data_IF_007239910544
#
_entry.id   IF_007239910544
#
_cell.length_a   1.000
_cell.length_b   1.000
_cell.length_c   1.000
_cell.angle_alpha   90.00
_cell.angle_beta   90.00
_cell.angle_gamma   90.00
#
_symmetry.space_group_name_H-M   'P 1'
#
loop_
_entity.id
_entity.type
_entity.pdbx_description
1 polymer ?
#
# COMPACT_ATOMS: atom_id res chain seq x y z
N UNK A 1 3.95 12.47 -28.74
CA UNK A 1 5.48 12.15 -27.63
C UNK A 1 4.48 11.39 -26.72
N UNK A 2 3.44 11.64 -26.23
CA UNK A 2 2.60 10.92 -24.99
C UNK A 2 2.38 9.62 -25.37
N UNK A 3 1.89 9.46 -26.92
CA UNK A 3 1.45 8.06 -27.17
C UNK A 3 2.45 6.85 -27.06
N UNK A 4 3.89 7.37 -27.54
CA UNK A 4 4.93 6.44 -28.06
C UNK A 4 5.12 6.13 -26.28
N UNK A 5 4.66 6.86 -25.28
CA UNK A 5 5.71 6.18 -24.13
C UNK A 5 4.33 5.41 -23.15
N UNK A 6 3.47 5.66 -23.99
CA UNK A 6 2.42 4.48 -23.56
C UNK A 6 2.17 3.66 -24.01
N UNK A 7 2.61 3.15 -25.39
CA UNK A 7 2.94 2.09 -26.42
C UNK A 7 4.16 1.21 -26.22
N UNK A 8 5.22 1.76 -25.29
CA UNK A 8 6.27 1.58 -24.78
C UNK A 8 6.55 0.93 -23.15
N UNK A 9 5.21 1.76 -22.17
CA UNK A 9 4.73 1.55 -20.72
C UNK A 9 4.09 -0.27 -21.29
N UNK A 10 3.22 -0.49 -22.48
CA UNK A 10 2.24 -1.07 -22.44
C UNK A 10 3.43 -2.57 -23.25
N UNK A 11 4.56 -1.86 -23.89
CA UNK A 11 4.97 -3.21 -24.35
C UNK A 11 5.88 -3.84 -23.38
N UNK A 12 6.28 -2.94 -21.91
CA UNK A 12 7.48 -3.51 -20.82
C UNK A 12 6.34 -4.91 -20.16
N UNK A 13 4.70 -4.39 -20.90
CA UNK A 13 4.16 -5.60 -19.88
C UNK A 13 4.56 -6.63 -20.32
N UNK A 14 4.69 -7.34 -21.39
CA UNK A 14 5.22 -8.56 -21.24
C UNK A 14 6.02 -9.61 -20.32
N UNK A 15 6.80 -8.65 -19.93
CA UNK A 15 6.96 -8.76 -18.28
C UNK A 15 6.08 -9.27 -17.52
N UNK A 16 4.84 -8.31 -17.41
CA UNK A 16 3.87 -8.67 -16.40
C UNK A 16 3.09 -9.70 -16.84
N UNK A 17 2.95 -10.11 -18.13
CA UNK A 17 2.14 -11.56 -18.72
C UNK A 17 2.50 -12.07 -18.20
N UNK A 18 3.70 -12.78 -18.15
CA UNK A 18 4.42 -13.80 -17.24
C UNK A 18 4.41 -14.23 -16.03
N UNK A 19 3.76 -12.77 -15.12
CA UNK A 19 3.62 -12.77 -13.96
C UNK A 19 2.19 -12.71 -13.96
N UNK A 20 1.29 -12.16 -14.54
CA UNK A 20 -0.17 -11.90 -14.42
C UNK A 20 -0.75 -13.60 -14.70
N UNK A 21 -0.20 -14.58 -15.46
CA UNK A 21 -0.83 -15.94 -15.82
C UNK A 21 -0.26 -16.92 -15.25
N UNK A 22 0.80 -16.65 -14.25
CA UNK A 22 1.41 -17.72 -13.52
C UNK A 22 0.51 -18.82 -12.91
N UNK A 23 0.53 -19.95 -13.69
CA UNK A 23 -0.09 -20.98 -13.36
C UNK A 23 -0.07 -21.65 -11.72
N UNK A 24 -1.49 -20.87 -11.16
CA UNK A 24 -0.78 -21.51 -9.42
C UNK A 24 -0.45 -22.74 -8.74
N UNK A 25 -0.35 -22.72 -7.79
CA UNK A 25 0.27 -23.86 -7.43
C UNK A 25 -1.02 -24.59 -6.93
N UNK A 26 -1.28 -26.05 -6.65
CA UNK A 26 -2.35 -26.85 -5.89
C UNK A 26 -2.48 -26.96 -4.33
N UNK A 27 -2.40 -25.51 -4.34
CA UNK A 27 -2.45 -25.76 -2.57
C UNK A 27 -3.08 -24.19 -2.29
N UNK A 28 -4.10 -23.46 -3.12
CA UNK A 28 -5.61 -22.87 -2.17
C UNK A 28 -6.16 -23.47 -1.83
N UNK A 29 -6.84 -23.26 -0.54
CA UNK A 29 -7.48 -24.06 0.39
C UNK A 29 -8.92 -24.49 -0.46
N UNK A 30 -9.00 -25.64 -0.64
CA UNK A 30 -10.53 -25.86 -1.27
C UNK A 30 -11.78 -25.13 -0.32
N UNK A 31 -11.97 -23.83 -0.86
CA UNK A 31 -12.97 -23.31 -0.23
C UNK A 31 -14.00 -23.38 -1.18
N UNK A 32 -15.56 -23.39 -0.55
CA UNK A 32 -16.45 -23.29 -1.19
C UNK A 32 -16.70 -22.39 -2.23
N UNK A 33 -17.27 -22.01 -3.52
CA UNK A 33 -17.07 -20.65 -4.01
C UNK A 33 -18.01 -19.32 -3.34
N UNK A 34 -19.29 -20.00 -2.46
CA UNK A 34 -19.95 -19.28 -1.89
C UNK A 34 -19.16 -18.48 -0.50
N UNK A 35 -18.26 -19.08 0.01
CA UNK A 35 -17.08 -18.87 1.26
C UNK A 35 -16.40 -17.61 0.77
N UNK A 36 -16.12 -18.48 -0.39
CA UNK A 36 -14.78 -17.36 -1.15
C UNK A 36 -15.70 -15.58 -1.43
N UNK A 37 -16.72 -16.07 -1.98
CA UNK A 37 -17.89 -14.76 -2.47
C UNK A 37 -17.99 -13.97 -1.29
N UNK A 38 -17.92 -14.62 -0.09
CA UNK A 38 -18.61 -14.09 1.35
C UNK A 38 -17.39 -13.03 2.00
N UNK A 39 -16.56 -14.08 1.81
CA UNK A 39 -15.03 -13.37 2.52
C UNK A 39 -14.66 -12.42 1.51
N UNK A 40 -14.94 -12.42 0.49
CA UNK A 40 -14.38 -11.07 -0.48
C UNK A 40 -15.17 -9.89 -0.41
N UNK A 41 -16.27 -10.32 -0.39
CA UNK A 41 -17.63 -9.01 -0.22
C UNK A 41 -16.86 -8.49 1.57
N UNK A 42 -16.82 -9.13 2.54
CA UNK A 42 -16.50 -8.82 4.05
C UNK A 42 -15.02 -7.53 3.80
N UNK A 43 -14.47 -8.35 3.34
CA UNK A 43 -12.78 -7.80 3.26
C UNK A 43 -12.85 -6.76 2.53
N UNK A 44 -13.99 -6.87 0.76
CA UNK A 44 -14.15 -4.97 0.34
C UNK A 44 -14.86 -4.26 1.17
N UNK A 45 -15.34 -4.61 1.97
CA UNK A 45 -16.56 -3.88 2.65
C UNK A 45 -15.52 -3.43 4.30
N UNK A 46 -14.51 -4.20 4.58
CA UNK A 46 -14.21 -3.90 5.65
C UNK A 46 -12.46 -2.54 5.14
N UNK A 47 -12.48 -2.66 3.80
CA UNK A 47 -11.13 -1.89 3.19
C UNK A 47 -12.29 -0.65 3.08
N UNK A 48 -13.00 -0.74 2.51
CA UNK A 48 -13.66 0.97 2.07
C UNK A 48 -13.86 1.44 3.59
N UNK A 49 -14.50 0.62 4.77
CA UNK A 49 -14.67 1.57 6.11
C UNK A 49 -13.46 2.17 6.44
N UNK A 50 -12.44 1.30 6.23
CA UNK A 50 -10.87 2.04 6.56
C UNK A 50 -10.54 2.55 5.79
N UNK A 51 -10.92 2.95 4.62
CA UNK A 51 -10.77 3.81 3.25
C UNK A 51 -11.31 5.60 3.87
N UNK A 52 -12.30 5.49 4.89
CA UNK A 52 -12.71 6.64 5.32
C UNK A 52 -12.06 6.91 6.61
N UNK A 53 -11.66 6.40 7.21
CA UNK A 53 -11.05 6.61 8.60
C UNK A 53 -9.17 7.36 7.13
N UNK A 54 -9.49 8.66 7.64
CA UNK A 54 -8.11 9.55 6.98
C UNK A 54 -7.46 9.76 8.52
N UNK A 55 -6.58 8.99 8.69
CA UNK A 55 -5.08 9.71 8.94
C UNK A 55 -4.62 11.30 8.87
N UNK A 56 -4.50 11.12 7.30
CA UNK A 56 -3.84 12.91 6.56
C UNK A 56 -4.76 13.31 5.85
N UNK A 57 -5.56 14.17 5.42
CA UNK A 57 -6.30 14.63 4.44
C UNK A 57 -5.60 15.50 3.54
N UNK A 58 -5.60 14.91 1.84
CA UNK A 58 -4.81 16.36 1.13
C UNK A 58 -5.76 17.09 0.52
N UNK A 59 -5.10 18.48 -0.21
CA UNK A 59 -5.95 19.07 -1.32
C UNK A 59 -5.52 17.94 -2.09
N UNK A 60 -6.59 18.19 -3.24
CA UNK A 60 -6.67 17.60 -4.39
C UNK A 60 -6.58 16.02 -4.16
N UNK A 61 -7.10 15.29 -3.12
CA UNK A 61 -7.67 14.17 -3.04
C UNK A 61 -6.76 13.36 -2.50
N UNK A 62 -5.77 13.53 -2.36
CA UNK A 62 -4.65 12.45 -1.60
C UNK A 62 -5.05 12.17 -0.08
N UNK A 63 -4.37 10.93 0.05
CA UNK A 63 -4.91 11.14 2.19
C UNK A 63 -3.89 9.34 2.36
N UNK A 64 -3.60 9.95 3.37
CA UNK A 64 -2.90 8.72 4.11
C UNK A 64 -4.00 7.76 5.13
N UNK A 65 -4.22 6.64 5.10
CA UNK A 65 -5.41 5.78 5.80
C UNK A 65 -5.11 4.93 6.54
N UNK A 66 -5.90 3.67 7.35
CA UNK A 66 -5.71 2.73 8.12
C UNK A 66 -5.49 1.92 7.10
N UNK A 67 -4.64 1.50 6.96
CA UNK A 67 -4.53 0.18 5.79
C UNK A 67 -5.36 -0.66 5.24
N UNK A 68 -6.12 0.70 4.92
CA UNK A 68 -7.16 -0.03 3.93
C UNK A 68 -7.00 -1.17 2.51
N UNK A 69 -6.13 -0.91 2.11
CA UNK A 69 -5.34 -2.05 1.02
C UNK A 69 -5.24 -3.47 1.58
N UNK A 70 -4.86 -3.61 2.65
CA UNK A 70 -4.77 -4.42 3.04
C UNK A 70 -6.01 -5.82 3.16
N UNK A 71 -6.68 -5.39 2.94
CA UNK A 71 -7.94 -6.85 2.95
C UNK A 71 -8.14 -6.99 1.68
N UNK A 72 -7.96 -6.44 1.01
CA UNK A 72 -7.73 -6.92 -0.85
C UNK A 72 -6.62 -7.78 -1.22
N UNK A 73 -5.65 -6.93 -0.70
CA UNK A 73 -4.39 -8.12 -0.74
C UNK A 73 -4.39 -9.10 -0.18
N UNK A 74 -4.66 -9.62 1.25
CA UNK A 74 -4.89 -10.94 1.44
C UNK A 74 -5.53 -11.69 0.70
N UNK A 75 -6.98 -10.76 0.40
CA UNK A 75 -7.74 -11.89 -0.49
C UNK A 75 -7.39 -12.27 -2.19
N UNK A 76 -6.09 -11.27 -2.32
CA UNK A 76 -5.27 -11.70 -3.27
C UNK A 76 -4.21 -12.91 -2.88
N UNK A 77 -3.31 -12.79 -1.96
CA UNK A 77 -3.05 -13.71 -1.59
C UNK A 77 -3.35 -14.94 -1.32
N UNK A 78 -4.49 -15.04 -0.54
CA UNK A 78 -5.64 -15.91 -0.06
C UNK A 78 -6.20 -16.94 -1.63
N UNK A 79 -6.92 -16.51 -2.31
CA UNK A 79 -7.51 -16.76 -3.57
C UNK A 79 -6.47 -16.55 -4.92
N UNK A 80 -5.51 -16.31 -4.41
CA UNK A 80 -4.58 -16.18 -6.35
C UNK A 80 -5.15 -14.54 -7.01
N UNK A 81 -4.16 -14.62 -8.26
CA UNK A 81 -3.92 -13.55 -8.76
C UNK A 81 -4.95 -13.12 -9.48
N UNK A 82 -5.68 -14.22 -10.61
CA UNK A 82 -7.52 -13.99 -10.96
C UNK A 82 -8.51 -13.28 -10.12
N UNK A 83 -8.47 -13.60 -8.81
CA UNK A 83 -9.63 -13.81 -8.36
C UNK A 83 -9.17 -12.19 -7.36
N UNK A 84 -7.77 -11.88 -7.05
CA UNK A 84 -6.95 -10.42 -6.93
C UNK A 84 -7.50 -9.29 -8.01
N UNK A 85 -7.50 -9.67 -9.02
CA UNK A 85 -7.57 -8.83 -10.15
C UNK A 85 -9.24 -7.74 -10.04
N UNK A 86 -10.06 -9.48 -9.97
CA UNK A 86 -11.48 -8.70 -9.72
C UNK A 86 -11.53 -8.44 -8.67
N UNK A 87 -11.31 -8.31 -7.36
CA UNK A 87 -11.55 -8.14 -5.83
C UNK A 87 -11.16 -6.47 -6.09
N UNK A 88 -9.51 -6.56 -6.74
CA UNK A 88 -8.76 -4.90 -6.86
C UNK A 88 -9.88 -4.25 -7.60
N UNK A 89 -10.03 -5.23 -8.45
CA UNK A 89 -11.69 -3.77 -9.60
C UNK A 89 -12.67 -3.51 -8.98
N UNK A 90 -13.15 -4.37 -8.50
CA UNK A 90 -14.82 -3.93 -7.50
C UNK A 90 -14.55 -2.97 -6.24
N UNK A 91 -13.57 -3.24 -6.03
CA UNK A 91 -12.32 -2.26 -5.33
C UNK A 91 -12.74 -0.82 -5.23
N UNK A 92 -12.00 -0.90 -6.49
CA UNK A 92 -11.22 0.44 -7.27
C UNK A 92 -12.98 1.08 -7.85
N UNK A 93 -13.74 0.86 -8.38
CA UNK A 93 -15.17 0.65 -8.68
C UNK A 93 -15.66 1.88 -7.64
N UNK A 94 -15.99 0.83 -6.32
CA UNK A 94 -16.22 1.67 -5.35
C UNK A 94 -15.70 2.78 -4.51
N UNK A 95 -13.79 2.68 -4.77
CA UNK A 95 -13.52 4.32 -4.44
C UNK A 95 -13.64 4.88 -5.39
N UNK A 96 -13.86 4.75 -6.70
CA UNK A 96 -14.09 5.44 -7.67
C UNK A 96 -15.25 6.70 -7.00
N UNK A 97 -16.81 5.54 -6.50
CA UNK A 97 -17.90 6.15 -6.44
C UNK A 97 -17.59 7.08 -4.85
N UNK A 98 -17.03 6.60 -3.79
CA UNK A 98 -16.56 7.23 -2.81
C UNK A 98 -15.42 8.54 -3.33
N UNK A 99 -15.22 8.68 -4.23
CA UNK A 99 -13.68 9.46 -4.31
C UNK A 99 -14.74 10.33 -5.41
N UNK A 100 -15.94 10.48 -6.43
CA UNK A 100 -16.07 11.57 -6.98
C UNK A 100 -15.77 12.48 -7.21
N UNK A 101 -15.80 13.25 -5.78
CA UNK A 101 -15.75 14.61 -6.06
C UNK A 101 -13.99 15.09 -6.84
N UNK A 102 -13.48 14.05 -6.77
CA UNK A 102 -11.98 14.35 -7.52
C UNK A 102 -11.85 14.61 -8.90
N UNK A 103 -13.35 14.48 -9.53
CA UNK A 103 -13.42 14.16 -10.84
C UNK A 103 -13.12 15.97 -11.12
N UNK A 104 -13.75 16.71 -10.59
CA UNK A 104 -13.80 18.42 -10.43
C UNK A 104 -12.55 18.82 -10.51
N UNK A 105 -11.38 17.88 -10.58
CA UNK A 105 -10.05 18.55 -11.07
C UNK A 105 -9.92 18.58 -12.01
N UNK A 106 -10.58 17.63 -12.67
CA UNK A 106 -9.91 17.38 -14.41
C UNK A 106 -10.45 18.42 -15.20
N UNK A 107 -9.58 18.82 -15.86
CA UNK A 107 -9.76 20.42 -16.63
C UNK A 107 -9.91 19.61 -18.15
N UNK A 108 -10.17 18.54 -18.43
CA UNK A 108 -9.94 18.35 -20.06
C UNK A 108 -10.47 16.65 -19.93
N UNK A 109 -11.18 15.72 -20.81
CA UNK A 109 -11.60 14.88 -20.78
C UNK A 109 -10.28 13.51 -20.95
N UNK A 110 -9.61 13.86 -21.00
CA UNK A 110 -8.34 13.13 -21.18
C UNK A 110 -7.67 12.93 -19.27
N UNK A 111 -7.85 14.69 -18.42
CA UNK A 111 -7.25 14.15 -17.58
C UNK A 111 -8.46 13.84 -16.31
N UNK A 112 -9.77 13.43 -16.67
CA UNK A 112 -11.14 12.92 -16.21
C UNK A 112 -11.13 11.26 -16.70
N UNK A 113 -10.81 10.88 -17.78
CA UNK A 113 -10.40 9.50 -18.05
C UNK A 113 -8.70 8.66 -16.98
N UNK A 114 -8.17 9.94 -17.03
CA UNK A 114 -6.74 9.25 -16.04
C UNK A 114 -6.75 9.38 -14.98
N UNK A 115 -7.82 9.94 -14.17
CA UNK A 115 -8.28 10.00 -13.16
C UNK A 115 -8.54 8.87 -13.04
N UNK A 116 -10.01 8.20 -13.53
CA UNK A 116 -10.81 6.92 -13.50
C UNK A 116 -10.26 6.00 -13.91
N UNK A 117 -8.99 5.76 -14.61
CA UNK A 117 -8.51 4.56 -15.00
C UNK A 117 -7.72 4.12 -14.33
N UNK A 118 -6.56 5.13 -14.29
CA UNK A 118 -5.45 5.33 -13.50
C UNK A 118 -5.64 5.26 -12.09
N UNK A 119 -5.98 6.43 -11.52
CA UNK A 119 -6.00 6.52 -9.82
C UNK A 119 -7.18 5.75 -9.11
N UNK A 120 -8.12 4.85 -9.79
CA UNK A 120 -9.20 4.17 -9.14
C UNK A 120 -9.03 2.88 -9.78
N UNK A 121 -9.25 2.38 -11.20
CA UNK A 121 -9.05 1.17 -11.79
C UNK A 121 -8.07 0.55 -12.04
N UNK A 122 -6.93 0.98 -12.35
CA UNK A 122 -5.55 0.24 -12.75
C UNK A 122 -5.12 0.48 -11.39
N UNK A 123 -4.75 1.13 -10.54
CA UNK A 123 -4.14 1.73 -8.83
C UNK A 123 -4.75 0.50 -7.93
N UNK A 124 -5.98 -0.19 -7.72
CA UNK A 124 -6.65 -1.01 -7.18
C UNK A 124 -6.29 -2.14 -7.90
N UNK A 125 -6.46 -2.37 -9.00
CA UNK A 125 -6.08 -3.51 -9.98
C UNK A 125 -4.96 -4.36 -9.48
N UNK A 126 -3.86 -3.52 -9.25
CA UNK A 126 -2.28 -3.86 -8.78
C UNK A 126 -2.76 -4.21 -7.42
N UNK A 127 -3.94 -4.83 -6.81
CA UNK A 127 -3.84 -5.27 -4.94
C UNK A 127 -3.40 -6.49 -5.33
N UNK A 128 -3.89 -7.46 -6.84
CA UNK A 128 -3.57 -8.24 -6.95
C UNK A 128 -1.82 -9.04 -6.83
N UNK A 129 -1.24 -8.42 -7.14
CA UNK A 129 -0.02 -8.30 -6.47
C UNK A 129 0.62 -9.19 -4.87
N UNK A 130 -0.31 -9.24 -3.97
CA UNK A 130 -1.03 -9.81 -2.92
C UNK A 130 -0.55 -11.40 -3.23
N UNK A 131 -0.70 -11.70 -4.37
CA UNK A 131 -0.61 -13.07 -4.51
C UNK A 131 0.58 -13.31 -5.27
N UNK A 132 1.50 -12.43 -5.70
CA UNK A 132 2.72 -12.98 -6.80
C UNK A 132 4.26 -14.00 -5.70
N UNK A 133 4.10 -13.61 -4.90
CA UNK A 133 4.81 -13.94 -4.00
C UNK A 133 4.44 -14.86 -3.12
N UNK A 134 3.51 -16.24 -3.30
CA UNK A 134 3.06 -16.82 -2.43
C UNK A 134 4.22 -17.79 -2.67
N UNK A 135 4.28 -18.60 -3.88
CA UNK A 135 5.12 -19.52 -4.05
C UNK A 135 6.71 -19.62 -3.82
N UNK A 136 7.42 -18.36 -3.57
CA UNK A 136 8.68 -18.41 -3.67
C UNK A 136 8.76 -18.13 -2.26
N UNK A 137 8.08 -17.15 -1.22
CA UNK A 137 8.13 -16.68 0.18
C UNK A 137 7.38 -17.15 1.01
N UNK A 138 7.91 -17.35 2.38
CA UNK A 138 6.75 -17.42 3.72
C UNK A 138 6.12 -16.13 3.71
N UNK A 139 5.21 -16.95 4.24
CA UNK A 139 3.63 -16.13 3.96
C UNK A 139 3.32 -14.31 4.46
N UNK A 140 4.12 -14.17 5.69
CA UNK A 140 4.38 -12.96 6.22
C UNK A 140 5.46 -12.09 4.64
N UNK A 141 6.30 -12.52 4.69
CA UNK A 141 6.69 -12.09 3.43
C UNK A 141 6.77 -11.72 2.23
N UNK A 142 5.72 -12.81 2.18
CA UNK A 142 5.32 -13.00 0.81
C UNK A 142 3.77 -11.76 0.60
N UNK A 143 3.08 -11.44 1.29
CA UNK A 143 2.43 -10.65 1.41
C UNK A 143 2.57 -9.10 1.88
N UNK A 144 3.82 -9.42 2.66
CA UNK A 144 4.36 -7.75 1.97
C UNK A 144 5.26 -7.19 1.13
N UNK A 145 6.20 -8.32 0.62
CA UNK A 145 6.67 -7.77 -0.70
C UNK A 145 5.51 -7.52 -1.63
N UNK A 146 4.04 -8.34 -1.89
CA UNK A 146 3.24 -8.14 -2.61
C UNK A 146 2.24 -6.59 -2.23
N UNK A 147 2.16 -6.47 -1.48
CA UNK A 147 1.82 -4.85 -0.34
C UNK A 147 3.20 -3.96 -1.33
N UNK A 148 4.00 -3.65 -1.07
CA UNK A 148 5.36 -2.90 -1.33
C UNK A 148 5.11 -2.72 -3.26
N UNK A 149 4.88 -3.88 -3.65
CA UNK A 149 4.66 -3.94 -5.48
C UNK A 149 2.98 -3.48 -5.68
N UNK A 150 2.49 -3.42 -5.12
CA UNK A 150 1.00 -2.89 -5.16
C UNK A 150 1.02 -1.43 -5.52
N UNK A 151 1.61 -0.84 -4.01
CA UNK A 151 1.59 0.40 -3.48
C UNK A 151 2.58 1.09 -4.91
N UNK A 152 3.41 0.73 -4.77
CA UNK A 152 4.93 1.29 -6.33
C UNK A 152 4.30 1.23 -7.43
N UNK A 153 3.68 -0.10 -8.23
CA UNK A 153 2.82 0.29 -9.43
C UNK A 153 1.84 1.24 -8.72
N UNK A 154 0.59 1.30 -8.20
CA UNK A 154 -0.30 2.57 -7.65
C UNK A 154 0.22 3.83 -7.71
N UNK A 155 1.55 3.58 -7.26
CA UNK A 155 2.13 5.39 -6.74
C UNK A 155 2.26 5.84 -8.28
N UNK A 156 2.39 4.77 -9.93
CA UNK A 156 3.13 5.38 -10.65
C UNK A 156 1.72 5.60 -11.50
N UNK A 157 0.42 5.06 -11.08
CA UNK A 157 -0.42 5.05 -11.68
C UNK A 157 -0.95 6.55 -11.28
N UNK A 158 -0.91 7.22 -9.96
CA UNK A 158 -1.04 8.48 -9.67
C UNK A 158 -0.46 9.56 -9.87
N UNK A 159 1.06 9.15 -10.33
CA UNK A 159 2.03 10.25 -10.90
C UNK A 159 1.66 10.02 -12.36
N UNK A 160 1.51 9.43 -13.65
CA UNK A 160 0.70 9.16 -14.48
C UNK A 160 -0.55 10.15 -14.54
N UNK A 161 -1.37 9.95 -13.39
CA UNK A 161 -2.72 10.67 -13.84
C UNK A 161 -2.39 12.05 -13.27
N UNK A 162 -1.60 12.72 -12.01
CA UNK A 162 -1.91 13.63 -11.77
C UNK A 162 -0.65 14.33 -12.10
N UNK A 163 0.11 13.83 -13.70
CA UNK A 163 0.82 14.77 -14.39
C UNK A 163 0.02 15.29 -15.19
N UNK A 164 -1.47 14.24 -16.07
CA UNK A 164 -1.93 15.02 -16.77
C UNK A 164 -3.14 15.87 -16.29
N UNK A 165 -3.68 15.92 -15.13
CA UNK A 165 -4.16 16.99 -14.00
C UNK A 165 -3.74 18.39 -14.30
N UNK A 166 -2.46 18.22 -13.73
CA UNK A 166 -1.69 19.57 -13.62
C UNK A 166 -1.48 20.18 -14.56
N UNK A 167 -0.87 19.12 -16.22
CA UNK A 167 -0.78 20.46 -17.15
C UNK A 167 -2.10 20.36 -17.71
N UNK A 168 -3.43 19.95 -17.07
CA UNK A 168 -4.28 20.63 -17.85
C UNK A 168 -4.61 22.00 -17.19
N UNK A 169 -3.84 21.84 -16.16
CA UNK A 169 -3.93 23.40 -15.28
C UNK A 169 -2.80 24.66 -15.72
N UNK A 170 -2.61 24.42 -16.74
CA UNK A 170 -1.40 25.02 -17.87
C UNK A 170 -0.49 25.40 -16.96
N UNK A 171 0.12 24.17 -16.28
CA UNK A 171 1.65 24.05 -15.93
C UNK A 171 2.12 23.01 -16.92
N UNK A 172 3.34 23.47 -17.45
CA UNK A 172 4.49 22.95 -18.49
C UNK A 172 4.48 21.67 -17.94
N UNK A 173 5.12 20.69 -18.92
CA UNK A 173 4.58 19.54 -18.77
C UNK A 173 5.61 18.37 -17.90
N UNK A 174 6.77 19.38 -17.72
CA UNK A 174 8.30 18.79 -17.23
C UNK A 174 7.84 19.07 -15.74
N UNK A 175 7.37 20.36 -15.33
CA UNK A 175 6.88 20.51 -14.08
C UNK A 175 5.66 20.18 -13.54
N UNK A 176 4.38 19.98 -13.98
CA UNK A 176 3.52 18.95 -13.97
C UNK A 176 3.67 17.50 -13.73
N UNK A 177 4.65 17.25 -14.19
CA UNK A 177 5.53 15.65 -13.52
C UNK A 177 6.23 15.88 -12.52
N UNK A 178 7.11 16.46 -12.22
CA UNK A 178 7.93 16.99 -11.06
C UNK A 178 6.98 16.96 -10.00
N UNK A 179 6.23 18.13 -9.87
CA UNK A 179 5.13 18.39 -8.77
C UNK A 179 4.09 17.34 -8.53
N UNK A 180 3.64 16.08 -9.66
CA UNK A 180 2.77 14.58 -9.25
C UNK A 180 4.01 13.81 -8.71
N UNK A 181 5.01 14.06 -9.13
CA UNK A 181 6.10 13.05 -8.10
C UNK A 181 6.38 13.35 -6.30
N UNK A 182 6.49 14.38 -6.34
CA UNK A 182 7.11 14.85 -4.98
C UNK A 182 5.20 14.35 -4.47
N UNK A 183 4.01 15.57 -4.95
CA UNK A 183 2.62 15.07 -4.37
C UNK A 183 2.16 14.05 -4.38
N UNK A 184 2.68 12.90 -5.00
CA UNK A 184 2.06 11.67 -4.48
C UNK A 184 2.92 10.74 -3.29
N UNK A 185 4.04 11.16 -4.16
CA UNK A 185 4.99 10.54 -2.53
C UNK A 185 4.37 11.59 -1.43
N UNK A 186 4.43 12.07 -1.27
CA UNK A 186 4.08 12.43 0.36
C UNK A 186 2.92 11.64 0.87
N UNK A 187 2.17 10.96 0.35
CA UNK A 187 0.97 10.63 1.29
C UNK A 187 1.29 8.37 0.50
N UNK A 188 1.91 8.61 -0.49
CA UNK A 188 1.65 7.12 -0.99
C UNK A 188 3.14 6.63 -0.19
N UNK A 189 4.23 7.35 0.20
CA UNK A 189 5.19 6.83 1.36
C UNK A 189 4.95 6.30 2.59
N UNK A 190 4.02 7.11 3.48
CA UNK A 190 3.22 6.88 4.63
C UNK A 190 2.42 5.55 4.20
N UNK A 191 1.12 5.88 3.34
CA UNK A 191 0.17 4.70 3.11
C UNK A 191 1.17 3.41 3.17
N UNK A 192 1.91 3.35 1.49
CA UNK A 192 2.88 2.00 2.01
C UNK A 192 3.43 1.44 3.36
N UNK A 193 3.76 2.24 3.66
CA UNK A 193 4.63 1.89 5.48
C UNK A 193 3.46 1.23 6.05
N UNK A 194 2.59 1.48 6.39
CA UNK A 194 1.46 1.18 7.26
C UNK A 194 0.50 0.00 6.46
N UNK A 195 0.65 0.03 5.51
CA UNK A 195 0.37 -1.07 4.37
C UNK A 195 1.00 -2.04 4.80
N UNK A 196 2.67 -2.16 4.21
CA UNK A 196 3.00 -3.26 4.40
C UNK A 196 3.11 -3.37 6.20
N UNK A 197 3.18 -2.90 6.79
CA UNK A 197 3.35 -2.80 8.62
C UNK A 197 2.37 -4.04 8.85
N UNK A 198 0.94 -3.67 8.50
CA UNK A 198 -0.68 -4.04 8.44
C UNK A 198 0.25 -5.71 8.09
N UNK A 199 0.25 -5.95 6.72
CA UNK A 199 0.32 -6.92 5.82
C UNK A 199 1.12 -8.11 6.69
N UNK A 200 2.59 -7.92 6.78
CA UNK A 200 3.22 -8.40 7.66
C UNK A 200 3.14 -9.41 9.36
N UNK A 201 2.27 -8.14 9.93
CA UNK A 201 1.39 -8.62 10.84
C UNK A 201 0.56 -9.14 10.73
N UNK A 202 -0.72 -8.91 9.69
CA UNK A 202 -2.01 -10.19 9.65
C UNK A 202 -1.06 -11.35 9.12
N UNK A 203 -0.26 -11.38 7.97
CA UNK A 203 0.45 -12.63 7.49
C UNK A 203 0.99 -13.65 8.50
N UNK A 204 1.82 -12.75 9.45
CA UNK A 204 2.28 -13.54 10.39
C UNK A 204 1.46 -14.41 11.60
N UNK A 205 0.09 -13.25 11.79
CA UNK A 205 -0.71 -14.09 12.90
C UNK A 205 -2.07 -15.33 12.77
N UNK A 206 -2.12 -14.53 11.16
CA UNK A 206 -3.43 -15.58 10.45
C UNK A 206 -2.53 -16.60 9.21
N UNK A 207 -3.37 -17.85 9.32
CA UNK A 207 -3.73 -18.70 8.70
C UNK A 207 -4.17 -18.86 7.27
N UNK A 208 -4.16 -18.29 6.27
CA UNK A 208 -4.65 -18.22 4.97
C UNK A 208 -4.45 -19.74 4.30
N UNK A 209 -4.12 -20.86 4.37
CA UNK A 209 -4.31 -21.99 4.02
C UNK A 209 -5.28 -22.46 4.43
N UNK A 210 -6.24 -22.50 5.61
CA UNK A 210 -7.11 -23.04 5.71
C UNK A 210 -7.93 -23.03 4.98
N UNK A 211 -9.53 -23.79 4.92
CA UNK A 211 -10.86 -23.15 4.71
C UNK A 211 -11.42 -21.70 5.30
N UNK A 212 -11.71 -22.02 6.49
CA UNK A 212 -11.60 -20.59 7.46
C UNK A 212 -10.32 -19.70 8.00
N UNK A 213 -10.23 -18.56 7.50
CA UNK A 213 -9.57 -17.17 8.18
C UNK A 213 -9.59 -17.75 9.68
N UNK A 214 -8.18 -18.14 10.75
CA UNK A 214 -7.98 -18.75 11.89
C UNK A 214 -6.72 -17.89 12.24
N UNK A 215 -6.61 -17.80 13.67
CA UNK A 215 -5.36 -17.47 13.73
C UNK A 215 -4.45 -18.86 13.71
N UNK A 216 -3.20 -18.83 13.84
CA UNK A 216 -2.04 -19.21 13.89
C UNK A 216 -1.60 -20.03 14.88
N UNK A 217 -1.65 -21.53 14.53
CA UNK A 217 -1.14 -22.27 15.97
C UNK A 217 0.14 -22.15 15.94
N UNK A 218 1.01 -20.99 16.64
CA UNK A 218 1.87 -20.67 17.49
C UNK A 218 2.03 -21.60 18.04
N UNK A 219 2.82 -23.08 17.80
CA UNK A 219 4.02 -23.91 18.68
C UNK A 219 4.48 -23.03 18.88
N UNK A 220 4.87 -22.70 20.63
CA UNK A 220 6.01 -22.21 21.03
C UNK A 220 6.60 -20.91 20.28
N UNK A 221 6.52 -20.55 19.69
CA UNK A 221 7.12 -19.01 18.94
C UNK A 221 6.77 -17.90 19.87
N UNK A 222 5.98 -18.01 20.77
CA UNK A 222 5.44 -15.90 21.07
C UNK A 222 6.51 -15.19 21.84
N UNK A 223 7.72 -15.87 22.05
CA UNK A 223 8.57 -15.70 22.59
C UNK A 223 9.35 -14.54 21.85
N UNK A 224 9.25 -13.47 22.02
CA UNK A 224 9.85 -12.10 21.29
C UNK A 224 8.66 -11.29 20.25
N UNK A 225 7.39 -12.29 20.43
CA UNK A 225 6.51 -11.44 19.60
C UNK A 225 6.05 -10.13 19.70
N UNK A 226 5.75 -9.98 20.95
CA UNK A 226 5.13 -8.65 21.47
C UNK A 226 6.07 -7.30 21.26
N UNK A 227 7.75 -7.55 21.07
CA UNK A 227 8.43 -6.72 20.85
C UNK A 227 8.40 -6.46 19.32
N UNK A 228 8.08 -7.61 18.55
CA UNK A 228 7.99 -7.42 17.09
C UNK A 228 6.59 -6.44 16.75
N UNK A 229 5.65 -6.81 17.60
CA UNK A 229 4.33 -5.94 17.62
C UNK A 229 5.21 -4.26 17.72
N UNK A 230 5.99 -4.32 18.56
CA UNK A 230 6.31 -2.62 19.42
C UNK A 230 6.90 -2.22 18.36
N UNK A 231 7.97 -2.84 17.50
CA UNK A 231 8.81 -2.69 16.51
C UNK A 231 8.30 -1.90 15.42
N UNK A 232 7.25 -2.58 15.14
CA UNK A 232 6.15 -2.08 14.11
C UNK A 232 5.57 -0.92 14.34
N UNK A 233 5.04 -0.42 15.45
CA UNK A 233 4.21 0.54 16.17
C UNK A 233 5.19 1.82 15.84
N UNK A 234 6.41 1.62 16.50
CA UNK A 234 7.61 2.53 16.43
C UNK A 234 7.71 2.83 15.20
N UNK A 235 7.28 2.29 13.89
CA UNK A 235 7.75 1.86 12.57
C UNK A 235 7.01 2.61 12.42
N UNK A 236 5.49 2.76 12.45
CA UNK A 236 4.04 3.43 12.26
C UNK A 236 4.52 5.16 12.85
N UNK A 237 4.70 5.34 13.69
CA UNK A 237 4.57 6.43 14.72
C UNK A 237 5.71 7.25 14.16
N UNK A 238 6.88 7.01 14.10
CA UNK A 238 8.27 7.39 13.07
C UNK A 238 8.00 8.12 11.89
N UNK A 239 7.00 7.30 10.87
CA UNK A 239 6.79 7.69 10.09
C UNK A 239 5.99 8.34 9.68
N UNK A 240 4.95 8.26 10.35
CA UNK A 240 4.05 9.42 10.89
C UNK A 240 4.53 10.76 11.93
N UNK A 241 5.25 11.07 12.13
CA UNK A 241 5.88 11.85 12.47
C UNK A 241 7.00 12.78 11.41
N UNK A 242 7.45 11.93 10.68
CA UNK A 242 8.48 12.48 9.17
C UNK A 242 7.54 12.86 8.87
N UNK A 243 6.26 12.59 8.38
CA UNK A 243 5.17 12.70 7.55
C UNK A 243 4.88 14.31 7.65
N UNK A 244 4.63 14.75 9.39
CA UNK A 244 3.90 16.08 9.88
C UNK A 244 4.60 16.63 9.44
N UNK A 245 6.01 16.39 9.77
CA UNK A 245 6.87 17.60 9.43
C UNK A 245 7.41 18.04 8.18
N UNK A 246 6.97 16.87 7.04
CA UNK A 246 7.41 17.26 5.77
C UNK A 246 5.94 17.84 5.51
N UNK A 247 4.96 17.17 5.75
CA UNK A 247 3.56 18.30 5.13
C UNK A 247 3.60 19.56 5.55
N UNK A 248 3.54 19.81 6.88
CA UNK A 248 3.59 21.06 7.49
C UNK A 248 4.10 22.04 6.76
N UNK A 249 5.19 21.70 5.68
CA UNK A 249 5.88 22.80 5.22
C UNK A 249 5.28 22.97 3.66
N UNK A 250 4.85 21.92 3.26
CA UNK A 250 3.97 21.67 1.79
C UNK A 250 2.92 22.20 1.74
N UNK A 251 2.09 22.32 2.80
CA UNK A 251 0.81 22.40 2.83
C UNK A 251 0.46 24.00 3.60
N UNK A 252 -0.30 24.63 2.92
CA UNK A 252 -0.76 26.10 3.44
C UNK A 252 -2.03 25.45 3.64
N UNK A 253 -2.52 25.41 5.31
CA UNK A 253 -3.58 25.49 5.87
C UNK A 253 -4.70 26.56 6.05
N UNK A 254 -4.52 27.30 5.35
CA UNK A 254 -4.89 28.39 5.41
C UNK A 254 -6.14 28.80 3.80
N UNK A 255 -4.92 29.00 3.02
CA UNK A 255 -4.91 29.04 1.73
C UNK A 255 -5.49 27.07 1.25
N UNK A 256 -5.65 26.22 1.45
CA UNK A 256 -5.66 24.86 1.34
C UNK A 256 -4.87 24.50 0.21
N UNK A 257 -4.25 25.19 -0.25
CA UNK A 257 -3.67 24.95 -1.38
C UNK A 257 -2.35 23.89 -0.92
N UNK A 258 -1.37 23.60 -1.70
CA UNK A 258 -0.55 22.78 -1.86
C UNK A 258 0.90 23.02 -2.43
N UNK A 259 1.97 23.42 -2.25
CA UNK A 259 3.07 24.18 -2.87
C UNK A 259 4.57 23.24 -2.41
N UNK A 260 5.23 22.81 -3.60
CA UNK A 260 6.33 22.30 -3.64
C UNK A 260 7.47 23.15 -3.46
N UNK A 261 7.69 24.30 -3.56
CA UNK A 261 8.32 25.54 -3.16
C UNK A 261 8.50 25.44 -1.37
N UNK A 262 7.30 25.06 -0.74
CA UNK A 262 7.97 24.61 0.68
C UNK A 262 8.85 23.98 1.10
N UNK A 263 9.27 22.44 0.25
CA UNK A 263 10.19 21.70 0.21
C UNK A 263 11.30 22.10 0.75
N UNK A 264 12.01 23.54 0.41
CA UNK A 264 13.34 23.98 0.61
C UNK A 264 12.94 24.30 2.49
N UNK A 265 12.27 24.33 2.87
CA UNK A 265 11.54 25.21 4.17
C UNK A 265 11.50 23.61 5.30
N UNK A 266 11.52 22.13 4.94
CA UNK A 266 11.43 20.82 5.23
C UNK A 266 12.37 21.36 6.51
N UNK A 267 12.68 21.07 7.52
CA UNK A 267 13.80 20.57 8.50
C UNK A 267 14.17 19.42 8.36
N UNK A 268 14.62 19.31 7.54
CA UNK A 268 15.63 18.12 6.68
C UNK A 268 16.30 17.32 7.88
N UNK A 269 17.02 17.80 8.50
CA UNK A 269 17.95 17.49 9.71
C UNK A 269 17.50 17.09 11.03
N UNK A 270 15.75 17.90 11.58
CA UNK A 270 14.66 17.28 12.54
C UNK A 270 14.81 15.29 11.91
N UNK A 271 13.90 15.27 10.43
CA UNK A 271 13.37 14.65 9.79
C UNK A 271 14.34 13.33 9.61
N UNK A 272 15.76 13.84 9.14
CA UNK A 272 16.64 12.79 9.40
C UNK A 272 16.83 12.49 11.00
N UNK A 273 16.73 13.27 11.93
CA UNK A 273 17.47 13.13 13.49
C UNK A 273 16.04 11.63 13.72
N UNK A 274 14.70 12.12 13.59
CA UNK A 274 13.33 11.09 13.81
C UNK A 274 13.76 9.76 12.98
N UNK A 275 14.01 9.84 11.67
CA UNK A 275 14.30 8.49 10.94
C UNK A 275 14.96 7.59 11.59
N UNK A 276 16.39 8.46 12.25
CA UNK A 276 17.28 8.05 12.47
C UNK A 276 17.45 6.72 14.15
N UNK A 277 16.37 7.97 14.71
CA UNK A 277 16.20 7.27 16.39
C UNK A 277 15.02 6.43 15.88
N UNK A 278 14.14 6.42 15.01
CA UNK A 278 13.07 5.59 14.74
C UNK A 278 13.84 3.90 14.57
N UNK A 279 14.50 4.43 13.52
CA UNK A 279 15.28 2.96 13.07
C UNK A 279 16.04 2.42 13.82
N UNK A 280 16.98 3.43 14.49
CA UNK A 280 17.83 2.55 16.16
C UNK A 280 16.79 1.51 16.91
N UNK A 281 16.00 2.28 17.34
CA UNK A 281 15.08 1.72 18.31
C UNK A 281 13.92 0.23 17.68
N UNK A 282 13.65 0.46 16.62
CA UNK A 282 13.68 -0.44 15.85
C UNK A 282 14.35 -1.62 15.85
N UNK A 283 15.81 -1.34 15.14
CA UNK A 283 16.44 -1.93 15.42
C UNK A 283 17.05 -2.93 16.90
N UNK A 284 16.87 -2.04 17.66
CA UNK A 284 17.29 -2.75 19.22
C UNK A 284 16.07 -4.02 19.49
N UNK A 285 14.63 -3.32 19.61
CA UNK A 285 13.35 -4.63 19.51
C UNK A 285 13.85 -4.99 18.99
N UNK A 286 13.96 -4.90 17.65
CA UNK A 286 14.17 -6.41 16.77
C UNK A 286 14.75 -7.57 17.79
N UNK A 287 16.61 -6.87 18.12
CA UNK A 287 17.55 -7.67 18.67
C UNK A 287 17.09 -8.50 20.13
N UNK A 288 16.50 -7.68 20.97
CA UNK A 288 15.38 -7.98 21.63
C UNK A 288 14.45 -9.05 21.78
N UNK A 289 13.99 -8.96 20.50
CA UNK A 289 13.04 -10.38 20.58
C UNK A 289 13.45 -11.12 19.67
N UNK A 290 14.99 -11.13 18.96
CA UNK A 290 15.57 -12.18 18.73
C UNK A 290 16.30 -13.03 19.98
N UNK A 291 17.29 -12.42 20.69
CA UNK A 291 17.63 -12.86 21.94
C UNK A 291 16.75 -13.61 23.10
N UNK A 292 15.79 -12.81 23.28
CA UNK A 292 14.17 -13.55 23.91
C UNK A 292 13.83 -15.22 23.24
N UNK A 293 14.13 -15.18 21.98
CA UNK A 293 13.24 -16.53 20.94
C UNK A 293 14.40 -17.74 21.37
N UNK A 294 16.19 -17.08 21.33
CA UNK A 294 16.77 -18.31 21.36
C UNK A 294 17.29 -18.85 22.63
N UNK A 295 16.64 -17.74 23.92
CA UNK A 295 16.94 -18.15 25.48
C UNK A 295 15.84 -19.37 25.40
N UNK A 296 14.62 -19.03 25.24
CA UNK A 296 13.49 -19.69 25.15
C UNK A 296 13.78 -21.09 24.70
N UNK A 297 14.27 -21.35 23.67
CA UNK A 297 14.89 -22.58 22.28
C UNK A 297 15.39 -23.05 23.08
N UNK A 298 16.41 -22.82 23.51
CA UNK A 298 17.61 -23.29 24.74
C UNK A 298 16.93 -24.14 26.01
N UNK A 299 16.38 -22.99 26.65
CA UNK A 299 15.51 -23.79 27.75
C UNK A 299 14.40 -25.21 27.32
N UNK A 300 14.11 -24.80 26.22
CA UNK A 300 13.24 -26.28 25.98
C UNK A 300 13.76 -27.48 25.45
N UNK A 301 15.06 -27.37 25.18
CA UNK A 301 16.22 -28.37 24.58
C UNK A 301 16.82 -28.98 26.09
N UNK A 302 16.77 -28.08 27.35
CA UNK A 302 17.24 -28.72 28.83
C UNK A 302 15.90 -30.15 29.47
#
# INVERSE_FOLDING_TARGET
MLATVFVRVFHSFRFVEGVFFMKQPAHSPRVSPTVRLTETAVMIALGTVLSLVKLIDLPYGGSVTVAHMVPVLLIAYRYGNRWGLFSGLTYGALQLLLGMKNLSYATSMWAGLAIVCLDYLAAYLFLAAGAWFKKALPQPAAVSLGAVCACVLRYLCHVISGATVWAGLAVPTAEALGFSVVYNATYMLPETIVTVVAAFYLGSVLDFSKEHLSPRRHTDKKAGFGWRVAAGLVAAATVFADVRLVFSRLQDADAGTFSAAGFAAVPWGLVGAVTLVGAVTIGILWRISYTVRINKDKNNNL
#
